data_IF_343788018452
#
_entry.id   IF_343788018452
#
_cell.length_a   1.000
_cell.length_b   1.000
_cell.length_c   1.000
_cell.angle_alpha   90.00
_cell.angle_beta   90.00
_cell.angle_gamma   90.00
#
_symmetry.space_group_name_H-M   'P 1'
#
loop_
_entity.id
_entity.type
_entity.pdbx_description
1 polymer ?
#
# COMPACT_ATOMS: atom_id res chain seq x y z
N UNK A 1 14.95 6.28 0.77
CA UNK A 1 13.78 6.18 0.05
C UNK A 1 13.88 7.88 -0.33
N UNK A 2 13.69 8.26 -1.51
CA UNK A 2 14.19 10.15 -2.29
C UNK A 2 12.31 10.19 -2.29
N UNK A 3 11.46 9.49 -2.55
CA UNK A 3 10.19 9.74 -3.13
C UNK A 3 9.14 8.57 -2.95
N UNK A 4 7.96 9.03 -2.30
CA UNK A 4 6.96 8.38 -1.72
C UNK A 4 5.63 9.49 -2.39
N UNK A 5 4.84 8.73 -3.43
CA UNK A 5 3.51 9.52 -3.88
C UNK A 5 2.83 8.66 -3.99
N UNK A 6 1.39 9.23 -4.70
CA UNK A 6 0.20 8.71 -4.66
C UNK A 6 -0.64 9.13 -5.82
N UNK A 7 -1.63 8.67 -6.45
CA UNK A 7 -2.13 9.30 -7.46
C UNK A 7 -3.28 8.65 -7.49
N UNK A 8 -4.15 9.04 -8.63
CA UNK A 8 -5.60 8.47 -9.59
C UNK A 8 -5.26 7.33 -10.15
N UNK A 9 -5.63 5.99 -10.20
CA UNK A 9 -5.78 4.93 -10.79
C UNK A 9 -6.47 5.33 -11.92
N UNK A 10 -5.74 4.94 -13.06
CA UNK A 10 -6.42 4.46 -14.59
C UNK A 10 -7.57 3.50 -14.75
N UNK A 11 -7.98 3.59 -15.98
CA UNK A 11 -8.65 2.52 -16.10
C UNK A 11 -7.90 1.06 -16.36
N UNK A 12 -7.53 0.39 -15.47
CA UNK A 12 -6.57 -0.92 -15.45
C UNK A 12 -5.26 -0.65 -15.97
N UNK A 13 -5.17 0.92 -15.16
CA UNK A 13 -3.68 1.12 -15.15
C UNK A 13 -3.10 1.85 -14.06
N UNK A 14 -1.65 2.01 -13.94
CA UNK A 14 -1.61 2.72 -12.70
C UNK A 14 -1.75 4.46 -13.44
N UNK A 15 -1.29 4.90 -11.85
CA UNK A 15 -1.72 6.49 -12.46
C UNK A 15 -0.30 6.91 -13.40
N UNK A 16 -0.90 8.23 -14.04
CA UNK A 16 0.02 8.79 -14.71
C UNK A 16 0.97 10.11 -14.16
N UNK A 17 -0.09 10.50 -13.33
CA UNK A 17 0.98 11.52 -11.86
C UNK A 17 0.88 11.31 -10.42
N UNK A 18 1.80 11.53 -10.33
CA UNK A 18 1.52 11.07 -8.68
C UNK A 18 1.90 12.67 -7.65
N UNK A 19 1.55 12.52 -6.70
CA UNK A 19 1.99 13.70 -5.72
C UNK A 19 2.75 13.38 -4.45
N UNK A 20 3.44 14.10 -4.18
CA UNK A 20 4.37 13.23 -2.92
C UNK A 20 3.24 13.20 -1.73
N UNK A 21 3.27 12.17 -1.24
CA UNK A 21 3.00 12.21 0.16
C UNK A 21 3.73 13.38 1.25
N UNK A 22 2.70 13.35 1.96
CA UNK A 22 3.51 14.18 3.73
C UNK A 22 4.67 13.72 4.06
N UNK A 23 5.45 14.43 4.95
CA UNK A 23 6.44 13.66 5.62
C UNK A 23 6.09 12.46 6.46
N UNK A 24 6.84 11.14 5.83
CA UNK A 24 6.91 10.06 6.18
C UNK A 24 8.32 9.84 7.33
N UNK A 25 7.50 9.21 8.38
CA UNK A 25 8.72 9.12 9.84
C UNK A 25 9.53 7.95 9.16
N UNK A 26 10.59 8.20 9.53
CA UNK A 26 12.18 7.79 9.52
C UNK A 26 11.90 5.97 10.37
N UNK A 27 11.93 5.01 9.62
CA UNK A 27 11.91 3.69 10.01
C UNK A 27 10.64 2.87 10.25
N UNK A 28 9.42 3.54 9.46
CA UNK A 28 8.07 3.56 9.63
C UNK A 28 7.34 2.48 7.80
N UNK A 29 8.37 3.20 6.57
CA UNK A 29 8.50 2.44 5.53
C UNK A 29 8.98 0.80 5.65
N UNK A 30 7.65 -0.13 5.63
CA UNK A 30 7.51 -1.78 5.32
C UNK A 30 7.43 -2.61 4.05
N UNK A 31 7.81 -3.12 3.92
CA UNK A 31 7.11 -4.37 2.65
C UNK A 31 6.76 -5.37 3.42
N UNK A 32 5.59 -5.77 3.38
CA UNK A 32 5.12 -7.20 3.50
C UNK A 32 4.69 -8.00 2.52
N UNK A 33 5.87 -8.56 1.74
CA UNK A 33 5.55 -9.43 0.19
C UNK A 33 5.52 -11.00 0.99
N UNK A 34 4.81 -11.49 0.29
CA UNK A 34 3.94 -12.83 0.80
C UNK A 34 5.04 -14.04 0.01
N UNK A 35 5.05 -14.88 0.04
CA UNK A 35 5.19 -16.34 -0.30
C UNK A 35 4.07 -16.93 -1.22
N UNK A 36 3.64 -17.28 -2.39
CA UNK A 36 3.10 -18.39 -2.68
C UNK A 36 3.20 -19.58 -1.81
N UNK A 37 1.97 -19.99 -1.46
CA UNK A 37 1.73 -21.57 -0.61
C UNK A 37 1.79 -22.99 -1.85
N UNK A 38 2.38 -23.10 -1.42
CA UNK A 38 2.90 -24.78 -2.17
C UNK A 38 1.97 -25.89 -1.33
N UNK A 39 1.23 -26.42 -2.93
CA UNK A 39 0.43 -27.76 -2.68
C UNK A 39 0.83 -28.88 -3.04
N UNK A 40 1.14 -30.14 -2.10
CA UNK A 40 2.11 -31.04 -2.21
C UNK A 40 1.25 -32.15 -2.77
N UNK A 41 1.57 -33.15 -4.00
CA UNK A 41 0.98 -34.25 -4.27
C UNK A 41 1.38 -35.72 -4.17
N UNK A 42 1.36 -36.77 -2.92
CA UNK A 42 1.75 -37.49 -3.16
C UNK A 42 1.37 -39.03 -3.09
N UNK A 43 1.58 -39.84 -3.53
CA UNK A 43 1.21 -41.00 -4.02
C UNK A 43 1.41 -42.03 -2.09
N UNK A 44 0.43 -42.73 -2.00
CA UNK A 44 0.39 -43.84 -1.10
C UNK A 44 1.96 -44.62 -0.88
N UNK A 45 3.26 -44.15 0.15
CA UNK A 45 4.50 -45.11 0.37
C UNK A 45 5.22 -44.22 -0.29
N UNK A 46 5.02 -42.71 -0.40
CA UNK A 46 5.83 -41.83 -1.50
C UNK A 46 6.74 -40.80 -0.37
N UNK A 47 7.65 -40.53 -0.09
CA UNK A 47 8.70 -39.89 1.69
C UNK A 47 8.35 -38.31 0.23
N UNK A 48 8.62 -38.41 -1.12
CA UNK A 48 8.75 -36.97 -1.31
C UNK A 48 7.61 -36.83 -2.55
N UNK A 49 6.83 -35.32 -2.68
CA UNK A 49 5.66 -35.30 -3.60
C UNK A 49 6.00 -35.47 -4.70
N UNK A 50 5.21 -36.30 -6.02
CA UNK A 50 5.05 -36.32 -7.25
C UNK A 50 4.83 -35.35 -8.23
N UNK A 51 4.08 -34.11 -7.21
CA UNK A 51 3.79 -33.26 -7.83
C UNK A 51 3.73 -32.15 -7.19
N UNK A 52 4.01 -30.78 -7.54
CA UNK A 52 3.86 -29.59 -6.90
C UNK A 52 3.32 -28.05 -6.97
N UNK A 53 1.80 -27.67 -6.65
CA UNK A 53 1.74 -26.32 -7.00
C UNK A 53 1.74 -25.12 -6.31
N UNK A 54 2.07 -24.24 -6.96
CA UNK A 54 2.26 -22.93 -6.01
C UNK A 54 0.76 -22.32 -5.91
N UNK A 55 0.23 -22.22 -4.93
CA UNK A 55 -0.72 -20.93 -5.59
C UNK A 55 -0.73 -19.78 -4.45
N UNK A 56 -1.27 -18.46 -4.96
CA UNK A 56 -1.10 -17.31 -4.42
C UNK A 56 -1.31 -17.44 -2.74
N UNK A 57 -0.18 -16.69 -2.53
CA UNK A 57 0.00 -16.13 -0.67
C UNK A 57 -1.19 -15.30 -0.61
N UNK A 58 -1.39 -14.55 0.81
CA UNK A 58 -1.45 -13.35 1.38
C UNK A 58 -1.65 -11.92 0.04
N UNK A 59 -2.04 -10.91 0.04
CA UNK A 59 -1.93 -9.76 -0.98
C UNK A 59 -0.47 -9.40 -0.19
N UNK A 60 -0.17 -9.01 -1.13
CA UNK A 60 1.36 -8.00 -0.60
C UNK A 60 0.62 -7.13 -0.52
N UNK A 61 1.39 -6.27 0.70
CA UNK A 61 1.62 -4.67 1.04
C UNK A 61 2.55 -3.98 1.45
N UNK A 62 2.76 -2.84 2.01
CA UNK A 62 3.48 -1.81 2.14
C UNK A 62 2.89 -0.73 3.19
N UNK A 63 3.32 -0.39 4.46
CA UNK A 63 2.70 0.26 4.81
C UNK A 63 3.83 1.59 5.51
N UNK A 64 3.34 2.89 5.55
CA UNK A 64 4.07 3.75 6.08
C UNK A 64 3.59 4.85 7.31
N UNK A 65 4.28 5.68 7.99
CA UNK A 65 3.71 6.48 8.79
C UNK A 65 3.71 7.92 8.71
N UNK A 66 3.18 9.00 8.96
CA UNK A 66 2.94 10.29 8.81
C UNK A 66 2.87 10.61 9.96
N UNK A 67 3.55 11.57 10.48
CA UNK A 67 3.58 11.98 11.91
C UNK A 67 2.68 13.23 11.71
N UNK A 68 2.10 13.22 12.80
CA UNK A 68 1.52 14.58 13.66
C UNK A 68 0.30 15.07 11.59
N UNK A 69 -0.11 14.28 11.31
CA UNK A 69 -1.14 14.94 10.70
C UNK A 69 -2.24 15.32 10.35
N UNK A 70 -2.37 16.21 9.32
CA UNK A 70 -3.37 17.17 9.11
C UNK A 70 -4.76 17.02 8.97
N UNK A 71 -5.82 17.40 9.33
CA UNK A 71 -6.92 16.85 8.77
C UNK A 71 -7.45 16.53 7.68
N UNK A 72 -6.68 17.40 6.47
CA UNK A 72 -6.98 17.00 5.30
C UNK A 72 -5.63 15.69 4.95
N UNK A 73 -4.77 15.55 5.37
CA UNK A 73 -4.10 14.49 4.86
C UNK A 73 -4.80 13.13 5.85
N UNK A 74 -5.90 13.42 6.71
CA UNK A 74 -6.24 12.04 7.53
C UNK A 74 -7.52 11.77 6.35
N UNK A 75 -8.21 12.85 6.06
CA UNK A 75 -9.25 12.93 5.05
C UNK A 75 -8.68 12.28 3.77
N UNK A 76 -7.70 12.58 3.22
CA UNK A 76 -6.84 11.97 2.23
C UNK A 76 -6.69 10.14 2.09
N UNK A 77 -6.20 10.06 3.37
CA UNK A 77 -5.87 8.67 3.93
C UNK A 77 -6.75 7.89 4.39
N UNK A 78 -7.37 8.49 5.26
CA UNK A 78 -8.46 7.76 6.44
C UNK A 78 -10.51 8.33 6.22
N UNK A 79 -10.19 9.11 5.33
CA UNK A 79 -11.47 8.99 4.69
C UNK A 79 -12.36 10.07 5.48
N UNK A 80 -13.58 10.25 5.46
CA UNK A 80 -14.37 11.12 5.96
C UNK A 80 -14.41 12.69 5.52
N UNK A 81 -14.44 13.36 6.58
CA UNK A 81 -15.27 15.28 6.09
C UNK A 81 -13.85 15.93 7.16
N UNK A 82 -13.93 17.03 6.14
CA UNK A 82 -13.21 18.09 7.19
C UNK A 82 -14.05 19.71 6.97
N UNK A 83 -14.23 19.91 8.04
CA UNK A 83 -15.50 21.13 8.29
C UNK A 83 -14.82 21.73 9.83
N UNK A 84 -14.91 23.14 9.24
CA UNK A 84 -14.34 24.18 10.64
C UNK A 84 -12.75 23.97 11.08
N UNK A 85 -11.88 23.22 10.37
CA UNK A 85 -10.93 23.20 10.28
C UNK A 85 -10.55 21.61 11.09
N UNK A 86 -11.44 20.42 11.13
CA UNK A 86 -11.82 19.68 11.87
C UNK A 86 -12.01 19.02 10.95
N UNK A 87 -10.97 17.39 11.28
CA UNK A 87 -11.47 16.05 10.87
C UNK A 87 -12.82 15.41 11.10
N UNK A 88 -13.65 14.78 10.94
CA UNK A 88 -15.13 14.12 11.58
C UNK A 88 -14.50 12.42 10.61
N UNK A 89 -14.37 11.84 11.65
CA UNK A 89 -14.53 10.28 10.70
C UNK A 89 -15.63 10.00 10.37
N UNK A 90 -15.31 8.82 9.26
CA UNK A 90 -16.65 8.39 8.52
C UNK A 90 -17.69 7.63 9.37
N UNK A 91 -18.82 7.73 8.44
CA UNK A 91 -19.44 6.62 9.68
C UNK A 91 -19.26 4.97 9.08
N UNK A 92 -19.48 4.81 7.49
CA UNK A 92 -19.00 3.62 7.19
C UNK A 92 -17.75 3.69 7.21
N UNK A 93 -17.02 2.66 6.37
CA UNK A 93 -16.00 1.95 6.23
C UNK A 93 -15.56 2.69 4.84
N UNK A 94 -14.71 3.68 4.52
CA UNK A 94 -14.14 3.87 2.90
C UNK A 94 -13.63 3.18 2.34
N UNK A 95 -13.90 3.26 1.24
CA UNK A 95 -13.15 2.19 -0.02
C UNK A 95 -12.44 3.47 -0.66
N UNK A 96 -11.14 3.25 -0.61
CA UNK A 96 -10.16 4.62 -0.79
C UNK A 96 -9.12 3.68 -1.99
N UNK A 97 -8.86 4.12 -3.00
CA UNK A 97 -7.93 2.84 -3.88
C UNK A 97 -7.04 4.14 -4.78
N UNK A 98 -5.57 3.85 -4.88
CA UNK A 98 -4.77 4.90 -5.43
C UNK A 98 -3.75 3.98 -6.25
N UNK A 99 -3.20 4.52 -6.95
CA UNK A 99 -1.83 4.42 -7.52
C UNK A 99 -0.93 4.67 -6.18
N UNK A 100 0.92 3.91 -6.09
CA UNK A 100 1.65 4.11 -5.17
C UNK A 100 2.53 4.28 -5.99
N UNK A 101 3.38 5.19 -5.99
CA UNK A 101 5.09 5.54 -6.37
C UNK A 101 6.01 4.72 -5.15
N UNK A 102 7.09 4.85 -4.91
CA UNK A 102 7.91 4.15 -4.06
C UNK A 102 9.42 4.31 -5.27
N UNK A 103 10.22 5.63 -4.80
CA UNK A 103 11.63 5.24 -5.33
C UNK A 103 12.73 5.65 -4.45
N UNK A 104 13.38 4.78 -5.21
CA UNK A 104 15.20 4.65 -3.57
C UNK A 104 15.76 5.96 -3.80
N UNK A 105 16.52 5.94 -2.97
CA UNK A 105 17.86 6.91 -3.23
C UNK A 105 18.88 6.23 -4.01
N UNK A 106 19.31 7.25 -4.79
CA UNK A 106 20.14 6.66 -5.63
C UNK A 106 21.65 6.28 -5.17
N UNK A 107 22.15 5.02 -5.35
CA UNK A 107 23.03 4.15 -5.30
C UNK A 107 24.04 4.13 -6.41
N UNK A 108 25.08 3.95 -6.57
CA UNK A 108 26.39 3.51 -7.73
C UNK A 108 25.09 3.89 -9.02
N UNK A 109 24.73 5.65 -9.61
CA UNK A 109 24.61 5.66 -10.12
C UNK A 109 23.19 5.07 -10.83
N UNK A 110 22.28 4.53 -9.87
CA UNK A 110 20.90 3.83 -10.28
C UNK A 110 20.09 3.85 -9.12
N UNK A 111 18.30 4.16 -9.52
CA UNK A 111 17.73 4.61 -9.01
C UNK A 111 16.52 3.65 -9.19
N UNK A 112 15.72 2.86 -8.73
CA UNK A 112 14.69 1.96 -8.14
C UNK A 112 13.51 2.65 -8.20
N UNK A 113 12.67 2.56 -9.09
CA UNK A 113 11.12 2.98 -9.09
C UNK A 113 10.34 1.90 -9.15
N UNK A 114 9.28 2.13 -7.81
CA UNK A 114 8.50 0.58 -7.59
C UNK A 114 7.41 1.48 -7.76
N UNK A 115 5.85 0.99 -8.55
CA UNK A 115 5.13 0.89 -8.97
C UNK A 115 3.77 0.08 -8.61
N UNK A 116 3.05 0.51 -7.82
CA UNK A 116 1.82 -0.21 -7.41
C UNK A 116 0.64 0.33 -8.01
N UNK A 117 0.21 -0.67 -9.16
CA UNK A 117 -0.77 -0.09 -9.82
C UNK A 117 -1.94 0.70 -9.11
N UNK A 118 -2.54 -0.22 -8.59
CA UNK A 118 -3.87 -0.13 -7.68
C UNK A 118 -3.76 -0.69 -6.35
N UNK A 119 -3.71 0.38 -5.02
CA UNK A 119 -3.92 -0.04 -4.07
C UNK A 119 -4.86 0.19 -3.04
N UNK A 120 -5.47 -0.89 -2.03
CA UNK A 120 -6.38 -0.13 -1.17
C UNK A 120 -5.79 0.16 0.17
N UNK A 121 -6.03 1.05 0.23
CA UNK A 121 -5.73 2.55 1.17
C UNK A 121 -6.30 2.07 2.39
N UNK A 122 -5.75 1.52 3.60
CA UNK A 122 -6.42 1.26 4.95
C UNK A 122 -5.68 2.29 6.16
N UNK A 123 -6.02 3.08 7.11
CA UNK A 123 -5.17 4.63 7.63
C UNK A 123 -5.32 4.16 9.07
N UNK A 124 -4.98 4.12 9.69
CA UNK A 124 -5.96 4.35 11.60
C UNK A 124 -4.46 5.22 12.06
N UNK A 125 -4.52 5.87 13.23
CA UNK A 125 -4.27 6.35 13.97
C UNK A 125 -3.25 5.20 14.80
N UNK A 126 -2.07 5.04 15.17
CA UNK A 126 -1.74 3.64 15.60
C UNK A 126 -0.61 4.23 16.71
N UNK A 127 -0.83 5.45 17.04
CA UNK A 127 0.64 5.77 18.09
C UNK A 127 -0.17 7.45 18.43
N UNK A 128 -0.71 7.43 19.93
CA UNK A 128 -0.76 8.28 20.55
C UNK A 128 0.48 9.59 20.86
N UNK A 129 -0.30 11.09 20.94
CA UNK A 129 0.97 12.21 21.09
C UNK A 129 1.51 11.89 22.54
N UNK A 130 2.84 11.96 22.95
CA UNK A 130 3.37 12.05 24.23
C UNK A 130 4.58 13.10 24.25
N UNK A 131 4.95 13.18 25.68
CA UNK A 131 6.12 14.40 25.42
C UNK A 131 7.49 14.31 24.76
N UNK A 132 7.48 12.82 23.65
CA UNK A 132 8.45 12.47 23.67
C UNK A 132 8.28 12.16 21.94
N UNK A 133 7.01 11.68 21.40
CA UNK A 133 6.54 11.35 20.46
C UNK A 133 5.69 11.99 20.15
N UNK A 134 5.30 12.27 18.44
CA UNK A 134 4.23 13.01 18.12
C UNK A 134 3.44 11.63 18.28
N UNK A 135 1.89 11.99 17.69
CA UNK A 135 0.81 11.24 17.27
C UNK A 135 1.01 10.32 15.96
N UNK A 136 1.08 9.27 14.96
CA UNK A 136 1.75 8.51 14.09
C UNK A 136 0.06 7.73 12.94
N UNK A 137 -0.25 8.47 11.97
CA UNK A 137 -1.29 7.90 10.86
C UNK A 137 -0.42 6.92 10.44
N UNK A 138 -0.59 5.07 10.87
CA UNK A 138 0.02 4.23 10.07
C UNK A 138 -0.59 3.95 8.75
N UNK A 139 -0.51 4.62 7.35
CA UNK A 139 -1.08 3.78 6.19
C UNK A 139 -0.75 2.66 5.85
N UNK A 140 -1.30 1.56 5.18
CA UNK A 140 -1.24 0.48 4.85
C UNK A 140 -1.85 0.82 3.71
N UNK A 141 -1.01 -0.30 2.22
CA UNK A 141 -1.57 -0.25 1.29
C UNK A 141 -1.41 -1.58 0.44
N UNK A 142 -2.29 -1.92 0.17
CA UNK A 142 -2.48 -3.34 0.48
C UNK A 142 -2.60 -3.54 -1.65
N UNK A 143 -1.78 -4.36 -1.93
CA UNK A 143 -1.58 -4.45 -3.96
C UNK A 143 -3.01 -4.99 -4.15
N UNK A 144 -3.70 -4.53 -5.15
CA UNK A 144 -4.95 -5.37 -5.85
C UNK A 144 -4.16 -5.34 -7.19
N UNK A 145 -4.86 -6.56 -8.31
CA UNK A 145 -4.25 -6.20 -9.81
C UNK A 145 -5.49 -5.03 -10.59
N UNK A 146 -5.30 -4.51 -11.01
CA UNK A 146 -6.49 -3.46 -11.79
C UNK A 146 -6.94 -4.29 -13.29
N UNK A 147 -8.58 -3.73 -12.80
CA UNK A 147 -8.93 -4.58 -14.07
C UNK A 147 -9.90 -3.41 -14.58
N UNK A 148 -9.61 -3.04 -16.14
CA UNK A 148 -10.26 -2.46 -16.60
C UNK A 148 -11.72 -2.28 -16.63
N UNK A 149 -12.94 -1.35 -17.16
CA UNK A 149 -14.20 -1.14 -17.68
C UNK A 149 -14.69 -2.71 -18.59
N UNK A 150 -13.83 -2.71 -19.33
CA UNK A 150 -13.75 -4.12 -20.26
C UNK A 150 -13.21 -5.61 -20.12
N UNK A 151 -13.02 -5.12 -18.88
CA UNK A 151 -12.47 -6.97 -18.00
C UNK A 151 -10.92 -7.37 -18.39
N UNK A 152 -10.04 -6.28 -18.77
CA UNK A 152 -9.20 -6.50 -18.79
C UNK A 152 -8.13 -6.68 -17.72
N UNK A 153 -6.89 -7.24 -17.03
CA UNK A 153 -6.15 -7.37 -15.96
C UNK A 153 -4.92 -6.85 -16.51
N UNK A 154 -4.64 -5.73 -15.83
CA UNK A 154 -3.04 -5.23 -15.77
C UNK A 154 -2.27 -5.70 -14.93
N UNK A 155 -1.19 -5.08 -15.18
CA UNK A 155 -0.01 -5.33 -13.80
C UNK A 155 -0.12 -4.77 -12.89
N UNK A 156 0.00 -5.63 -11.86
CA UNK A 156 -0.08 -4.78 -10.59
C UNK A 156 1.01 -3.87 -9.51
N UNK A 157 1.85 -4.28 -10.16
CA UNK A 157 3.45 -4.20 -9.92
C UNK A 157 4.05 -4.19 -10.53
N UNK A 158 5.10 -2.77 -10.99
CA UNK A 158 6.59 -2.74 -11.96
C UNK A 158 7.33 -2.32 -11.10
#
# INVERSE_FOLDING_TARGET
>A
MSFLGYGTPGDGVAATEFTQCPIVEEGTVVFNFNDPTSVDFRAEGMKDPWESFDKAGDADSFEFGIPSPTPEEMKEFMGGEVKDGKWNAPVDIPIIRKSMKITTLPYKDKQTEYIFALCKISAKISRAPSSEQTDLMLVRCTKLTPVSAAGKQGSPFS
#
